data_IF_460309089711
#
_entry.id   IF_460309089711
#
_cell.length_a   1.000
_cell.length_b   1.000
_cell.length_c   1.000
_cell.angle_alpha   90.00
_cell.angle_beta   90.00
_cell.angle_gamma   90.00
#
_symmetry.space_group_name_H-M   'P 1'
#
loop_
_entity.id
_entity.type
_entity.pdbx_description
1 polymer ?
#
# COMPACT_ATOMS: atom_id res chain seq x y z
N UNK A 1 0.00 -3.16 -22.51
CA UNK A 1 -0.90 -3.73 -21.15
C UNK A 1 -1.12 -2.78 -20.33
N UNK A 2 -2.45 -3.01 -19.89
CA UNK A 2 -2.83 -2.15 -18.73
C UNK A 2 -1.64 -1.77 -17.74
N UNK A 3 -1.23 -0.49 -17.30
CA UNK A 3 -0.46 -0.54 -16.27
C UNK A 3 -0.70 0.07 -14.83
N UNK A 4 -1.11 -0.70 -13.87
CA UNK A 4 -1.81 -0.21 -12.37
C UNK A 4 -0.62 -0.53 -11.54
N UNK A 5 -1.32 0.23 -10.27
CA UNK A 5 -0.08 0.60 -9.45
C UNK A 5 0.03 -0.20 -8.24
N UNK A 6 -0.98 -1.07 -8.05
CA UNK A 6 -1.35 -1.97 -7.56
C UNK A 6 -0.07 -3.06 -7.22
N UNK A 7 0.14 -4.05 -8.51
CA UNK A 7 1.06 -5.22 -8.58
C UNK A 7 2.41 -4.68 -7.89
N UNK A 8 2.87 -3.33 -8.08
CA UNK A 8 4.18 -2.25 -7.61
C UNK A 8 3.68 -2.33 -6.30
N UNK A 9 2.73 -2.09 -5.51
CA UNK A 9 2.56 -2.03 -4.01
C UNK A 9 2.58 -3.04 -3.36
N UNK A 10 2.04 -4.62 -4.02
CA UNK A 10 2.28 -5.39 -3.54
C UNK A 10 3.93 -5.98 -3.41
N UNK A 11 4.45 -6.02 -4.52
CA UNK A 11 5.87 -6.19 -4.50
C UNK A 11 6.09 -5.37 -3.26
N UNK A 12 6.31 -3.88 -3.17
CA UNK A 12 6.76 -3.53 -2.39
C UNK A 12 6.73 -3.91 -0.48
N UNK A 13 5.51 -4.89 0.03
CA UNK A 13 5.58 -5.19 0.84
C UNK A 13 6.10 -6.47 0.42
N UNK A 14 6.83 -7.28 -0.42
CA UNK A 14 7.88 -8.46 -0.48
C UNK A 14 9.04 -7.68 -0.41
N UNK A 15 9.19 -6.93 -0.91
CA UNK A 15 10.38 -6.36 -0.84
C UNK A 15 11.09 -5.92 0.66
N UNK A 16 10.32 -4.94 1.10
CA UNK A 16 10.55 -4.61 2.12
C UNK A 16 10.67 -5.17 3.22
N UNK A 17 9.41 -6.44 3.64
CA UNK A 17 9.26 -7.25 4.48
C UNK A 17 10.57 -8.43 3.88
N UNK A 18 11.05 -8.52 2.87
CA UNK A 18 12.79 -9.32 2.46
C UNK A 18 13.65 -8.69 3.07
N UNK A 19 13.72 -7.47 3.85
CA UNK A 19 14.84 -6.69 4.12
C UNK A 19 15.13 -6.00 2.84
N UNK A 20 15.08 -5.82 1.76
CA UNK A 20 15.53 -5.14 0.47
C UNK A 20 14.66 -3.89 0.25
N UNK A 21 15.52 -2.90 -0.09
CA UNK A 21 14.25 -1.52 -0.99
C UNK A 21 14.91 -0.83 -2.17
N UNK A 22 14.21 0.02 -2.57
CA UNK A 22 14.76 0.80 -3.56
C UNK A 22 15.89 1.33 -3.95
N UNK A 23 16.04 2.30 -2.90
CA UNK A 23 17.25 3.04 -2.62
C UNK A 23 18.04 2.62 -1.41
N UNK A 24 19.32 3.20 -1.27
CA UNK A 24 20.14 2.80 -0.05
C UNK A 24 19.51 3.99 1.46
N UNK A 25 19.29 3.21 2.53
CA UNK A 25 19.32 4.14 3.65
C UNK A 25 20.33 5.16 3.45
N UNK A 26 20.22 6.64 3.32
CA UNK A 26 21.29 7.42 3.62
C UNK A 26 20.59 8.22 4.56
N UNK A 27 21.45 8.76 5.24
CA UNK A 27 20.79 10.17 6.59
C UNK A 27 21.51 11.22 5.81
N UNK A 28 20.50 12.31 4.94
CA UNK A 28 20.66 13.41 4.87
C UNK A 28 21.52 13.43 3.18
N UNK A 29 22.05 13.05 2.57
CA UNK A 29 22.58 13.20 1.16
C UNK A 29 21.62 13.06 -0.34
N UNK A 30 21.97 13.71 -1.36
CA UNK A 30 21.19 13.71 -2.50
C UNK A 30 21.20 12.51 -3.28
N UNK A 31 19.88 11.60 -2.67
CA UNK A 31 20.30 10.54 -3.11
C UNK A 31 20.42 10.34 -4.72
N UNK A 32 21.38 9.49 -5.41
CA UNK A 32 21.83 9.12 -6.85
C UNK A 32 21.82 7.91 -7.75
N UNK A 33 22.09 7.74 -9.02
CA UNK A 33 22.00 6.76 -9.54
C UNK A 33 22.71 5.40 -8.21
N UNK A 34 23.86 5.36 -8.21
CA UNK A 34 24.66 4.83 -7.47
C UNK A 34 24.29 4.24 -5.93
N UNK A 35 22.84 4.57 -5.38
CA UNK A 35 22.11 4.42 -3.91
C UNK A 35 21.19 3.66 -4.35
N UNK A 36 20.85 3.25 -5.48
CA UNK A 36 19.64 2.01 -6.49
C UNK A 36 20.12 1.17 -5.99
N UNK A 37 19.35 -0.22 -4.78
CA UNK A 37 19.78 -1.55 -4.03
C UNK A 37 18.83 -2.58 -4.79
N UNK A 38 18.10 -2.13 -6.46
CA UNK A 38 17.39 -3.15 -6.70
C UNK A 38 18.11 -4.11 -7.05
N UNK A 39 19.10 -4.13 -7.37
CA UNK A 39 20.28 -5.64 -8.06
C UNK A 39 20.17 -6.17 -7.13
N UNK A 40 20.48 -6.32 -5.68
CA UNK A 40 20.49 -6.83 -4.53
C UNK A 40 19.99 -8.46 -4.63
N UNK A 41 20.67 -9.44 -4.01
CA UNK A 41 19.77 -10.75 -3.88
C UNK A 41 18.12 -10.84 -3.28
N UNK A 42 18.37 -9.97 -2.29
CA UNK A 42 16.39 -9.95 -1.46
C UNK A 42 15.77 -9.66 -2.11
N UNK A 43 16.27 -8.51 -3.16
CA UNK A 43 15.10 -8.04 -4.32
C UNK A 43 14.81 -8.99 -5.56
N UNK A 44 15.84 -10.10 -5.78
CA UNK A 44 15.45 -11.18 -6.47
C UNK A 44 14.55 -12.36 -5.80
N UNK A 45 15.18 -12.36 -4.77
CA UNK A 45 13.89 -13.44 -4.03
C UNK A 45 12.54 -13.23 -4.07
N UNK A 46 12.07 -11.31 -4.00
CA UNK A 46 11.56 -11.15 -3.56
C UNK A 46 10.71 -11.15 -5.05
N UNK A 47 10.76 -11.02 -6.21
CA UNK A 47 10.56 -11.13 -7.43
C UNK A 47 10.17 -12.75 -7.40
N UNK A 48 11.37 -13.48 -7.42
CA UNK A 48 10.67 -15.06 -7.77
C UNK A 48 9.61 -15.80 -6.80
N UNK A 49 9.64 -14.58 -5.57
CA UNK A 49 8.23 -15.39 -4.99
C UNK A 49 6.85 -14.86 -4.96
N UNK A 50 7.37 -13.66 -5.91
CA UNK A 50 5.94 -13.02 -6.87
C UNK A 50 5.28 -13.52 -7.77
N UNK A 51 6.64 -13.89 -8.35
CA UNK A 51 6.50 -14.76 -9.97
C UNK A 51 5.71 -16.05 -9.12
N UNK A 52 5.82 -16.41 -8.20
CA UNK A 52 5.41 -17.94 -7.72
C UNK A 52 4.11 -17.83 -7.19
N UNK A 53 4.04 -16.71 -6.59
CA UNK A 53 2.27 -16.53 -5.68
C UNK A 53 1.31 -16.38 -7.46
N UNK A 54 1.97 -16.14 -8.88
CA UNK A 54 1.46 -15.49 -9.56
C UNK A 54 0.59 -16.97 -10.07
N UNK A 55 1.59 -17.91 -10.10
CA UNK A 55 0.96 -18.91 -10.79
C UNK A 55 -0.23 -19.69 -9.91
N UNK A 56 -0.65 -19.44 -8.48
CA UNK A 56 -1.59 -19.58 -7.51
C UNK A 56 -2.77 -18.37 -7.81
N UNK A 57 -2.65 -17.22 -8.44
CA UNK A 57 -3.45 -16.40 -8.68
C UNK A 57 -4.25 -16.27 -9.98
N UNK A 58 -4.98 -15.36 -10.17
CA UNK A 58 -5.98 -15.58 -11.15
C UNK A 58 -5.68 -14.88 -12.37
N UNK A 59 -5.64 -15.66 -13.33
CA UNK A 59 -4.37 -15.13 -15.13
C UNK A 59 -4.58 -13.66 -15.24
N UNK A 60 -5.48 -13.12 -14.77
CA UNK A 60 -6.00 -11.21 -15.34
C UNK A 60 -5.10 -10.33 -13.93
N UNK A 61 -4.51 -11.32 -12.80
CA UNK A 61 -3.95 -10.22 -11.79
C UNK A 61 -2.89 -9.55 -11.83
N UNK A 62 -1.96 -9.31 -12.58
CA UNK A 62 -1.26 -8.44 -12.75
C UNK A 62 -2.03 -7.20 -13.47
N UNK A 63 -3.15 -7.12 -13.85
CA UNK A 63 -3.67 -6.29 -14.54
C UNK A 63 -4.71 -5.46 -13.71
N UNK A 64 -5.09 -6.23 -12.16
CA UNK A 64 -5.94 -5.69 -11.62
C UNK A 64 -5.33 -4.19 -10.93
N UNK A 65 -6.69 -3.56 -10.81
CA UNK A 65 -6.86 -2.47 -10.22
C UNK A 65 -7.21 -2.48 -8.98
N UNK A 66 -7.51 -1.63 -7.84
CA UNK A 66 -7.79 -1.71 -7.23
C UNK A 66 -9.18 -2.38 -6.55
N UNK A 67 -10.68 -2.07 -7.26
CA UNK A 67 -11.63 -2.46 -8.10
C UNK A 67 -11.89 -4.08 -8.20
N UNK A 68 -10.91 -4.00 -9.13
CA UNK A 68 -10.75 -6.07 -9.50
C UNK A 68 -10.32 -6.70 -8.16
N UNK A 69 -9.57 -6.00 -7.79
CA UNK A 69 -8.88 -7.10 -6.51
C UNK A 69 -10.21 -6.79 -5.19
N UNK A 70 -11.02 -6.00 -5.19
CA UNK A 70 -11.76 -6.37 -4.18
C UNK A 70 -13.49 -7.02 -4.72
N UNK A 71 -13.21 -7.01 -6.22
CA UNK A 71 -14.71 -7.73 -6.70
C UNK A 71 -13.99 -9.42 -6.95
N UNK A 72 -13.33 -9.52 -6.94
CA UNK A 72 -12.75 -11.07 -7.51
C UNK A 72 -12.85 -11.61 -5.93
N UNK A 73 -12.59 -11.14 -4.51
CA UNK A 73 -12.40 -11.66 -3.20
C UNK A 73 -13.99 -11.67 -2.96
N UNK A 74 -14.97 -10.37 -2.99
CA UNK A 74 -16.50 -10.52 -2.31
C UNK A 74 -17.39 -11.63 -3.42
N UNK A 75 -16.84 -11.91 -4.59
CA UNK A 75 -17.49 -12.89 -5.85
C UNK A 75 -17.21 -14.57 -5.21
N UNK A 76 -16.37 -14.48 -4.25
CA UNK A 76 -15.57 -15.56 -3.93
C UNK A 76 -14.77 -16.47 -4.93
N UNK A 77 -13.85 -15.94 -5.78
CA UNK A 77 -12.88 -15.91 -6.86
C UNK A 77 -11.88 -16.52 -6.38
N UNK A 78 -11.15 -15.88 -5.52
CA UNK A 78 -10.26 -16.03 -4.20
C UNK A 78 -10.26 -16.21 -2.90
N UNK A 79 -9.19 -17.03 -2.42
CA UNK A 79 -9.20 -16.82 -0.46
C UNK A 79 -8.84 -15.89 -0.24
N UNK A 80 -7.02 -15.01 -0.51
CA UNK A 80 -6.95 -14.13 -0.30
C UNK A 80 -6.94 -12.65 -1.02
N UNK A 81 -6.94 -11.93 -0.55
CA UNK A 81 -7.19 -10.38 -1.02
C UNK A 81 -5.99 -9.52 -0.66
N UNK A 82 -5.05 -8.81 -0.86
CA UNK A 82 -4.55 -7.45 0.08
C UNK A 82 -5.46 -5.88 0.13
N UNK A 83 -6.27 -5.87 0.99
CA UNK A 83 -7.05 -4.70 0.99
C UNK A 83 -7.02 -3.99 2.49
N UNK A 84 -7.32 -2.64 2.64
CA UNK A 84 -8.05 -2.57 3.54
C UNK A 84 -9.27 -2.82 3.64
N UNK A 85 -9.81 -2.27 5.24
CA UNK A 85 -11.42 -2.78 5.83
C UNK A 85 -12.53 -2.28 4.70
N UNK A 86 -11.91 -1.66 3.55
CA UNK A 86 -13.36 -1.29 2.16
C UNK A 86 -13.28 -3.52 1.91
N UNK A 87 -12.38 -3.67 1.79
CA UNK A 87 -13.51 -5.52 1.69
C UNK A 87 -13.95 -6.29 2.18
N UNK A 88 -13.96 -5.81 3.70
CA UNK A 88 -14.87 -6.06 4.82
C UNK A 88 -15.93 -5.25 4.63
N UNK A 89 -15.73 -4.31 4.21
CA UNK A 89 -17.60 -3.19 4.08
C UNK A 89 -18.40 -3.93 2.55
N UNK A 90 -17.57 -4.11 1.73
CA UNK A 90 -18.11 -4.42 0.35
C UNK A 90 -18.67 -6.02 0.85
N UNK A 91 -17.77 -6.72 1.03
CA UNK A 91 -18.40 -8.41 1.69
C UNK A 91 -20.03 -8.36 2.48
N UNK A 92 -19.92 -7.45 3.84
CA UNK A 92 -20.66 -7.17 4.09
C UNK A 92 -21.66 -6.97 3.45
N UNK A 93 -22.02 -6.05 2.58
CA UNK A 93 -23.05 -5.77 1.61
C UNK A 93 -23.23 -6.71 0.64
N UNK A 94 -22.47 -6.95 0.01
CA UNK A 94 -22.46 -7.68 -1.41
C UNK A 94 -22.87 -9.75 -1.06
N UNK A 95 -21.97 -10.27 -0.60
CA UNK A 95 -21.47 -11.53 0.12
C UNK A 95 -21.08 -12.09 2.06
N UNK A 96 -22.64 -11.69 2.64
CA UNK A 96 -22.58 -11.89 3.71
C UNK A 96 -21.86 -13.07 4.60
N UNK A 97 -22.41 -14.11 3.64
CA UNK A 97 -21.65 -15.75 3.87
C UNK A 97 -20.14 -15.21 3.85
N UNK A 98 -19.47 -15.05 3.08
CA UNK A 98 -18.51 -14.78 2.99
C UNK A 98 -17.43 -13.93 4.04
N UNK A 99 -18.25 -12.98 4.19
CA UNK A 99 -17.86 -11.85 5.70
C UNK A 99 -18.00 -12.95 6.78
N UNK A 100 -18.83 -13.48 6.74
CA UNK A 100 -18.97 -14.50 8.26
C UNK A 100 -17.12 -15.30 8.54
N UNK A 101 -17.11 -15.68 7.43
CA UNK A 101 -15.70 -16.56 7.28
C UNK A 101 -14.58 -15.47 7.08
N UNK A 102 -14.08 -14.30 6.78
CA UNK A 102 -13.37 -13.37 6.44
C UNK A 102 -12.53 -13.24 7.67
N UNK A 103 -11.23 -13.24 7.80
CA UNK A 103 -10.21 -12.73 8.36
C UNK A 103 -9.48 -11.65 7.82
N UNK A 104 -8.61 -11.21 8.80
CA UNK A 104 -7.32 -10.17 8.48
C UNK A 104 -5.88 -10.96 9.04
N UNK A 105 -4.47 -10.98 8.23
CA UNK A 105 -3.54 -11.30 8.47
C UNK A 105 -2.62 -9.69 8.14
N UNK A 106 -1.48 -9.69 8.73
CA UNK A 106 -0.32 -8.68 8.24
C UNK A 106 0.00 -10.04 7.04
N UNK A 107 0.90 -8.91 6.13
CA UNK A 107 1.48 -9.33 5.18
C UNK A 107 3.38 -10.33 5.79
N UNK A 108 2.96 -11.65 5.27
CA UNK A 108 4.13 -12.54 6.18
C UNK A 108 5.12 -11.75 5.73
N UNK A 109 6.82 -12.10 6.37
CA UNK A 109 7.87 -11.71 6.16
C UNK A 109 8.72 -13.40 5.70
N UNK A 110 9.53 -13.95 5.21
CA UNK A 110 10.17 -14.39 5.13
C UNK A 110 10.57 -15.06 6.90
N UNK A 111 10.84 -14.40 7.60
CA UNK A 111 10.78 -14.82 8.91
C UNK A 111 9.86 -15.35 9.93
N UNK A 112 8.39 -15.44 9.06
CA UNK A 112 7.11 -15.68 9.50
C UNK A 112 6.36 -14.42 10.55
N UNK A 113 7.34 -13.36 10.57
CA UNK A 113 6.64 -12.24 11.50
C UNK A 113 5.66 -10.86 10.68
N UNK A 114 5.27 -10.14 11.04
CA UNK A 114 4.51 -9.11 10.52
C UNK A 114 4.96 -7.80 10.01
N UNK A 115 4.90 -8.13 8.62
CA UNK A 115 5.76 -7.42 7.52
C UNK A 115 5.50 -5.79 7.80
N UNK A 116 6.41 -4.87 6.70
CA UNK A 116 5.80 -3.67 6.93
C UNK A 116 4.51 -3.84 5.42
N UNK A 117 4.27 -2.61 5.63
CA UNK A 117 2.92 -2.68 4.33
C UNK A 117 3.37 -1.13 3.73
N UNK A 118 3.09 -1.25 2.56
CA UNK A 118 2.65 -0.01 1.59
C UNK A 118 1.70 0.87 2.08
N UNK A 119 1.78 2.09 2.63
CA UNK A 119 0.82 2.61 3.16
C UNK A 119 0.88 3.67 2.02
N UNK A 120 -0.88 4.09 2.01
CA UNK A 120 -1.19 5.12 0.71
C UNK A 120 -1.59 6.35 1.54
N UNK A 121 -0.88 7.20 1.86
CA UNK A 121 -1.10 8.40 2.65
C UNK A 121 -2.05 9.16 2.09
N UNK A 122 -3.56 9.99 2.76
CA UNK A 122 -4.27 10.88 2.02
C UNK A 122 -4.04 12.49 3.12
N UNK A 123 -4.30 12.66 2.61
CA UNK A 123 -4.20 14.56 3.60
C UNK A 123 -4.78 15.39 3.15
N UNK A 124 -4.85 16.22 3.37
CA UNK A 124 -5.34 17.67 3.10
C UNK A 124 -4.45 18.13 2.93
N UNK A 125 -4.32 19.53 2.19
CA UNK A 125 -3.18 20.67 1.85
C UNK A 125 -3.94 21.63 1.50
N UNK A 126 -2.86 23.25 2.02
CA UNK A 126 -3.11 24.58 1.79
C UNK A 126 -2.34 25.01 1.07
N UNK A 127 -2.82 25.23 -0.09
CA UNK A 127 -1.70 25.48 -1.83
C UNK A 127 -0.95 26.86 -0.80
N UNK A 128 0.33 27.07 -1.26
CA UNK A 128 0.66 28.54 -1.36
C UNK A 128 0.22 29.93 -1.70
N UNK A 129 -0.71 29.42 -2.66
CA UNK A 129 -1.06 30.92 -3.19
C UNK A 129 -3.20 30.78 -2.69
N UNK A 130 -2.88 29.84 -1.61
CA UNK A 130 -4.49 30.12 -1.27
C UNK A 130 -4.49 31.69 -0.42
N UNK A 131 -5.64 32.35 -0.91
CA UNK A 131 -6.22 33.75 -0.97
C UNK A 131 -6.51 34.04 0.83
N UNK A 132 -6.63 32.40 1.37
CA UNK A 132 -7.71 32.66 2.55
C UNK A 132 -6.89 31.45 3.49
N UNK A 133 -5.30 31.30 3.72
CA UNK A 133 -4.76 30.14 4.38
C UNK A 133 -5.43 29.75 5.72
N UNK A 134 -5.40 31.10 6.65
CA UNK A 134 -5.89 30.33 8.18
C UNK A 134 -7.80 30.04 8.05
N UNK A 135 -8.26 30.61 7.07
CA UNK A 135 -9.67 29.97 7.05
C UNK A 135 -10.07 29.01 6.65
N UNK A 136 -8.99 28.07 5.70
CA UNK A 136 -8.72 26.87 4.73
C UNK A 136 -8.22 26.18 6.15
N UNK A 137 -7.25 26.10 6.91
CA UNK A 137 -6.79 25.72 7.95
C UNK A 137 -8.09 25.01 9.33
N UNK A 138 -8.64 26.17 9.01
CA UNK A 138 -9.79 26.82 10.60
C UNK A 138 -10.82 25.52 9.75
N UNK A 139 -10.81 24.90 8.59
CA UNK A 139 -11.89 24.37 7.40
C UNK A 139 -11.37 23.12 7.46
N UNK A 140 -9.83 22.28 7.51
CA UNK A 140 -9.21 21.32 7.35
C UNK A 140 -9.55 20.62 8.71
N UNK A 141 -9.08 21.70 9.81
CA UNK A 141 -9.34 21.45 11.37
C UNK A 141 -11.00 20.68 11.62
N UNK A 142 -11.70 21.75 11.05
CA UNK A 142 -12.97 21.05 11.51
C UNK A 142 -13.30 20.26 10.58
N UNK A 143 -13.34 19.39 10.04
CA UNK A 143 -13.57 18.38 8.92
C UNK A 143 -12.81 17.21 9.17
N UNK A 144 -11.36 17.54 9.78
CA UNK A 144 -10.60 16.19 10.16
C UNK A 144 -10.32 15.84 11.85
N UNK A 145 -11.32 16.56 12.53
CA UNK A 145 -11.27 16.15 13.88
C UNK A 145 -13.05 16.18 14.35
N UNK A 146 -12.56 15.81 15.89
CA UNK A 146 -13.77 15.60 16.77
C UNK A 146 -14.77 14.55 15.70
N UNK A 147 -16.42 14.68 15.79
CA UNK A 147 -17.09 13.57 15.81
C UNK A 147 -17.78 13.87 14.28
N UNK A 148 -17.49 15.01 13.39
CA UNK A 148 -17.75 14.53 12.00
C UNK A 148 -17.07 13.66 11.61
N UNK A 149 -14.96 13.52 12.09
CA UNK A 149 -14.38 12.81 11.75
C UNK A 149 -14.46 11.71 11.56
N UNK A 150 -15.22 11.33 12.89
CA UNK A 150 -15.16 9.84 13.04
C UNK A 150 -16.38 9.25 12.33
N UNK A 151 -17.50 9.78 12.38
CA UNK A 151 -18.71 10.21 11.08
C UNK A 151 -18.56 9.79 9.97
N UNK A 152 -17.40 10.47 9.40
CA UNK A 152 -16.86 9.87 8.09
C UNK A 152 -16.00 9.18 7.59
N UNK A 153 -15.22 8.21 9.33
CA UNK A 153 -14.42 7.23 8.95
C UNK A 153 -15.68 6.07 9.01
N UNK A 154 -16.73 6.64 9.81
CA UNK A 154 -17.73 4.87 9.87
C UNK A 154 -18.61 4.71 8.23
N UNK A 155 -18.22 5.58 7.87
CA UNK A 155 -18.79 5.88 6.23
C UNK A 155 -18.21 4.50 5.52
N UNK A 156 -16.78 4.12 5.38
CA UNK A 156 -16.44 2.62 4.88
C UNK A 156 -15.39 2.61 6.26
N UNK A 157 -15.84 1.18 7.27
CA UNK A 157 -15.85 1.23 8.65
C UNK A 157 -14.24 0.32 8.01
N UNK A 158 -13.37 0.90 8.95
CA UNK A 158 -11.70 0.31 8.30
C UNK A 158 -10.94 0.57 7.13
N UNK A 159 -11.92 1.47 5.90
CA UNK A 159 -10.85 1.66 4.95
C UNK A 159 -9.47 2.74 5.60
N UNK A 160 -10.67 3.85 6.35
CA UNK A 160 -9.39 5.14 5.85
C UNK A 160 -8.85 4.49 7.61
N UNK A 161 -7.82 4.29 8.54
CA UNK A 161 -7.09 4.52 9.86
C UNK A 161 -6.80 5.56 10.05
N UNK A 162 -7.13 6.56 10.55
CA UNK A 162 -6.77 7.92 11.51
C UNK A 162 -5.14 7.70 12.12
N UNK A 163 -4.17 8.91 11.74
CA UNK A 163 -3.29 8.81 12.50
C UNK A 163 -3.28 9.04 13.65
N UNK A 164 -4.41 9.79 14.17
CA UNK A 164 -4.43 10.31 15.50
C UNK A 164 -4.69 9.02 16.50
N UNK A 165 -4.11 8.72 17.12
CA UNK A 165 -4.48 8.19 18.49
C UNK A 165 -5.32 7.91 19.45
N UNK A 166 -5.93 9.77 19.54
CA UNK A 166 -6.61 10.06 20.55
C UNK A 166 -8.22 9.93 19.15
N UNK A 167 -7.95 9.29 18.72
CA UNK A 167 -9.64 9.22 17.33
C UNK A 167 -9.56 7.89 17.76
N UNK A 168 -8.46 6.71 17.09
CA UNK A 168 -8.26 5.47 16.55
C UNK A 168 -8.72 4.75 18.27
N UNK A 169 -8.37 5.57 19.22
CA UNK A 169 -8.56 4.71 20.33
C UNK A 169 -9.56 5.13 21.01
N UNK A 170 -10.66 6.13 21.12
CA UNK A 170 -11.43 6.78 21.69
C UNK A 170 -12.97 5.24 21.35
N UNK A 171 -13.83 5.78 22.28
CA UNK A 171 -14.69 4.95 22.76
C UNK A 171 -16.00 5.38 21.19
N UNK A 172 -15.88 6.73 20.71
CA UNK A 172 -16.44 7.50 19.55
C UNK A 172 -16.58 6.39 18.62
N UNK A 173 -14.92 6.12 18.28
CA UNK A 173 -14.24 5.77 17.11
C UNK A 173 -14.79 4.13 17.29
N UNK A 174 -14.80 3.57 18.31
CA UNK A 174 -15.17 1.84 18.37
C UNK A 174 -16.59 1.75 18.51
N UNK A 175 -17.40 3.27 18.75
CA UNK A 175 -19.12 2.83 18.75
C UNK A 175 -19.49 2.78 17.38
N UNK A 176 -19.39 1.56 16.34
CA UNK A 176 -19.70 1.28 15.25
C UNK A 176 -20.08 -0.01 15.54
N UNK A 177 -21.10 -0.66 14.93
CA UNK A 177 -21.36 -2.22 14.94
C UNK A 177 -20.42 -2.92 14.50
N UNK A 178 -19.75 -2.60 12.93
CA UNK A 178 -18.37 -3.44 12.23
C UNK A 178 -17.56 -3.70 13.48
N UNK A 179 -17.06 -2.45 13.82
CA UNK A 179 -16.01 -2.17 14.58
C UNK A 179 -16.55 -3.21 16.03
N UNK A 180 -17.73 -3.14 16.45
CA UNK A 180 -17.39 -4.09 17.82
C UNK A 180 -18.42 -5.62 17.50
N UNK A 181 -18.47 -5.97 16.05
CA UNK A 181 -18.05 -7.51 15.50
C UNK A 181 -17.50 -8.12 15.13
N UNK A 182 -16.09 -7.23 14.09
CA UNK A 182 -14.89 -7.49 13.78
C UNK A 182 -13.64 -7.14 14.28
N UNK A 183 -13.65 -6.20 15.38
CA UNK A 183 -12.77 -5.50 16.36
C UNK A 183 -11.65 -5.98 15.74
N UNK A 184 -11.42 -7.29 15.65
CA UNK A 184 -10.02 -7.90 15.55
C UNK A 184 -9.79 -7.73 14.14
N UNK A 185 -10.32 -7.73 12.87
CA UNK A 185 -9.98 -7.59 11.90
C UNK A 185 -9.63 -6.16 11.69
N UNK A 186 -10.41 -5.26 12.67
CA UNK A 186 -9.80 -3.40 12.53
C UNK A 186 -8.40 -3.54 13.00
N UNK A 187 -8.28 -3.88 14.10
CA UNK A 187 -6.48 -4.31 15.47
C UNK A 187 -6.13 -4.80 14.47
N UNK A 188 -6.00 -5.62 13.34
CA UNK A 188 -5.16 -6.08 12.40
C UNK A 188 -4.58 -5.05 11.21
N UNK A 189 -5.86 -4.41 10.57
CA UNK A 189 -5.31 -3.49 9.91
C UNK A 189 -4.71 -1.91 10.47
N UNK A 190 -5.13 -1.43 12.33
CA UNK A 190 -4.67 -0.49 12.55
C UNK A 190 -2.67 -1.15 12.72
N UNK A 191 -2.53 -2.30 13.26
CA UNK A 191 -1.63 -2.60 13.57
C UNK A 191 -0.27 -3.01 12.01
N UNK A 192 -0.78 -3.28 10.75
CA UNK A 192 -0.34 -3.21 9.85
C UNK A 192 -0.35 -1.87 9.51
N UNK A 193 -0.77 -0.61 9.84
CA UNK A 193 -0.56 0.82 9.42
C UNK A 193 0.28 1.51 10.55
N UNK A 194 0.44 0.66 11.47
CA UNK A 194 1.21 1.19 12.74
C UNK A 194 2.78 0.66 11.99
N UNK A 195 3.35 -0.23 11.19
CA UNK A 195 4.26 -0.96 10.27
C UNK A 195 4.21 -0.46 8.91
N UNK A 196 3.33 0.49 8.88
CA UNK A 196 3.11 1.44 7.21
C UNK A 196 4.78 1.97 6.83
N UNK A 197 4.92 1.83 5.66
CA UNK A 197 6.09 2.83 4.89
C UNK A 197 5.34 3.47 3.90
N UNK A 198 4.91 4.66 4.16
CA UNK A 198 4.64 6.02 3.09
C UNK A 198 4.78 5.45 1.58
N UNK A 199 4.78 5.80 0.83
CA UNK A 199 4.91 5.54 -0.48
C UNK A 199 6.03 6.73 -1.00
N UNK A 200 5.49 7.53 -0.56
CA UNK A 200 6.30 9.01 -0.66
C UNK A 200 7.31 9.15 0.21
N UNK A 201 7.74 7.79 0.74
CA UNK A 201 8.44 7.92 1.86
C UNK A 201 9.07 6.37 2.38
N UNK A 202 10.42 5.87 1.32
CA UNK A 202 10.75 4.55 1.55
C UNK A 202 11.30 4.45 2.77
N UNK A 203 12.03 5.55 3.02
CA UNK A 203 12.82 5.67 4.26
C UNK A 203 12.03 6.74 5.63
N UNK A 204 12.68 7.06 6.78
CA UNK A 204 11.99 7.88 7.73
C UNK A 204 11.75 9.14 7.18
N UNK A 205 12.21 10.08 6.10
CA UNK A 205 12.92 11.05 5.72
C UNK A 205 11.77 11.14 4.18
N UNK A 206 10.68 12.17 3.92
CA UNK A 206 10.14 12.42 2.35
C UNK A 206 11.10 12.20 1.45
N UNK A 207 11.54 11.51 0.39
CA UNK A 207 11.96 11.17 -0.53
C UNK A 207 11.61 11.35 -1.86
N UNK A 208 11.67 12.56 -2.36
CA UNK A 208 11.08 12.71 -3.87
C UNK A 208 11.49 11.68 -5.10
N UNK A 209 12.64 11.25 -5.17
CA UNK A 209 13.06 10.28 -6.37
C UNK A 209 12.63 9.08 -5.92
N UNK A 210 11.91 8.13 -5.14
CA UNK A 210 11.47 7.13 -4.62
C UNK A 210 10.29 7.30 -5.28
N UNK A 211 9.40 8.48 -4.69
CA UNK A 211 7.88 8.95 -4.70
C UNK A 211 7.77 8.94 -6.60
N UNK A 212 8.60 9.40 -7.06
CA UNK A 212 9.15 9.38 -9.12
C UNK A 212 9.18 8.24 -9.26
N UNK A 213 9.67 7.46 -8.93
CA UNK A 213 9.73 5.60 -9.02
C UNK A 213 8.27 4.94 -8.99
N UNK A 214 8.04 5.40 -7.97
CA UNK A 214 6.67 4.86 -7.69
C UNK A 214 5.75 4.77 -8.36
N UNK A 215 5.12 6.36 -8.26
CA UNK A 215 4.57 7.16 -9.36
C UNK A 215 4.73 6.72 -10.95
N UNK A 216 6.08 6.76 -11.44
CA UNK A 216 6.25 6.51 -12.89
C UNK A 216 5.77 5.02 -13.23
N UNK A 217 5.46 4.13 -12.22
CA UNK A 217 5.19 2.67 -12.56
C UNK A 217 6.23 1.99 -13.01
N UNK A 218 7.81 2.30 -12.97
CA UNK A 218 8.66 1.54 -13.32
C UNK A 218 8.92 0.10 -13.22
N UNK A 219 8.65 0.16 -12.38
CA UNK A 219 8.35 -1.40 -10.86
C UNK A 219 6.90 -2.34 -11.64
N UNK A 220 6.15 -1.84 -11.88
CA UNK A 220 5.00 -2.25 -12.60
C UNK A 220 5.76 -2.76 -13.95
N UNK A 221 6.50 -2.14 -14.57
CA UNK A 221 6.72 -2.46 -16.06
C UNK A 221 7.90 -3.97 -16.04
N UNK A 222 8.95 -3.72 -14.80
CA UNK A 222 9.71 -4.53 -14.32
C UNK A 222 9.04 -5.50 -13.92
N UNK A 223 8.05 -6.04 -13.09
CA UNK A 223 6.95 -7.04 -13.17
C UNK A 223 6.74 -7.65 -13.92
N UNK A 224 5.85 -6.91 -14.73
CA UNK A 224 5.02 -7.59 -15.84
C UNK A 224 6.80 -8.03 -16.97
N UNK A 225 7.63 -7.08 -17.25
CA UNK A 225 8.27 -8.10 -17.90
C UNK A 225 9.11 -9.21 -17.60
N UNK A 226 9.38 -9.23 -16.26
CA UNK A 226 9.89 -10.91 -15.77
C UNK A 226 9.11 -11.92 -15.63
N UNK A 227 6.86 -11.51 -14.95
CA UNK A 227 6.57 -12.47 -14.20
C UNK A 227 5.55 -12.70 -15.86
N UNK A 228 5.23 -11.91 -16.63
CA UNK A 228 3.99 -11.42 -17.40
C UNK A 228 4.78 -12.14 -19.18
N UNK A 229 6.20 -11.44 -19.39
CA UNK A 229 6.91 -11.43 -20.51
C UNK A 229 7.78 -12.77 -20.61
N UNK A 230 8.01 -12.87 -19.39
CA UNK A 230 8.85 -14.36 -19.19
C UNK A 230 10.37 -13.69 -19.37
N UNK A 231 10.63 -12.44 -19.35
CA UNK A 231 11.87 -11.79 -19.63
C UNK A 231 12.92 -12.33 -18.07
N UNK A 232 13.91 -12.23 -18.70
CA UNK A 232 15.46 -13.17 -17.78
C UNK A 232 15.31 -12.22 -16.21
N UNK A 233 15.46 -12.64 -14.78
CA UNK A 233 15.24 -11.41 -14.16
C UNK A 233 16.07 -10.11 -13.84
N UNK A 234 17.30 -10.80 -14.54
CA UNK A 234 18.46 -9.67 -14.59
C UNK A 234 18.10 -8.66 -15.57
N UNK A 235 17.68 -9.01 -16.86
CA UNK A 235 17.63 -8.52 -17.61
C UNK A 235 16.42 -7.13 -17.22
N UNK A 236 15.29 -7.41 -16.76
CA UNK A 236 14.13 -6.88 -16.09
C UNK A 236 14.71 -5.76 -15.31
N UNK A 237 15.91 -6.33 -14.29
CA UNK A 237 15.37 -5.43 -13.28
C UNK A 237 16.90 -4.12 -14.12
N UNK A 238 17.95 -4.67 -14.54
CA UNK A 238 19.14 -3.52 -15.62
C UNK A 238 17.80 -2.42 -16.16
N UNK A 239 17.45 -2.93 -16.85
CA UNK A 239 16.00 -2.36 -17.85
C UNK A 239 15.21 -1.42 -16.64
N UNK A 240 14.68 -1.91 -15.49
CA UNK A 240 14.56 -1.31 -14.45
C UNK A 240 15.23 0.24 -14.28
N UNK A 241 16.48 -0.27 -14.31
CA UNK A 241 17.41 0.72 -12.92
C UNK A 241 17.66 1.41 -14.23
N UNK A 242 18.02 1.47 -15.50
CA UNK A 242 18.19 1.99 -16.35
C UNK A 242 17.34 2.99 -16.82
N UNK A 243 16.21 2.89 -16.38
CA UNK A 243 14.49 3.85 -16.49
C UNK A 243 14.50 4.75 -15.60
N UNK A 244 15.25 4.04 -14.25
CA UNK A 244 14.59 5.00 -12.98
C UNK A 244 16.13 5.74 -12.76
N UNK A 245 16.92 5.74 -13.78
CA UNK A 245 18.47 6.77 -13.75
C UNK A 245 17.82 7.64 -14.48
N UNK A 246 16.90 7.76 -15.94
CA UNK A 246 17.25 8.40 -16.68
C UNK A 246 15.77 9.40 -16.03
N UNK A 247 14.87 9.15 -15.25
CA UNK A 247 13.91 9.76 -14.08
C UNK A 247 14.90 10.54 -12.99
N UNK A 248 15.58 10.09 -12.69
CA UNK A 248 16.34 10.43 -11.49
C UNK A 248 17.13 12.34 -11.67
N UNK A 249 16.11 13.39 -11.02
CA UNK A 249 16.97 14.55 -10.49
C UNK A 249 18.10 14.85 -11.23
N UNK A 250 18.62 15.88 -11.55
CA UNK A 250 20.22 15.80 -12.29
C UNK A 250 20.69 17.02 -11.39
#
# INVERSE_FOLDING_TARGET
MNRTRTISEFFLNLLWGNGATIMAEEEYEELGPEDITLEGPRTKEALVFLKKLYHYSPPGSPTYSWGEMRNVYYTGKVAMTQYEGRVLHETLTYAPEIAAVTGAVSIPTPTGEPGPTAASVGGYVVSKGCKYPEEAKDFIAFMATGKLFVEFLHSVPGHYIPPMKSIVWSDEYWDHPVFKKYGDIIKTLIGANERGIPLNREWRTPNPVTSEIIGGLVLTDMIQDYIVKGTPIDEALSKCIEEIKEHMPK
#
